data_IF_685221341724
#
_entry.id   IF_685221341724
#
_cell.length_a   1.000
_cell.length_b   1.000
_cell.length_c   1.000
_cell.angle_alpha   90.00
_cell.angle_beta   90.00
_cell.angle_gamma   90.00
#
_symmetry.space_group_name_H-M   'P 1'
#
loop_
_entity.id
_entity.type
_entity.pdbx_description
1 polymer ?
#
# COMPACT_ATOMS: atom_id res chain seq x y z
N UNK A 1 9.53 0.83 10.08
CA UNK A 1 10.92 1.67 9.17
C UNK A 1 10.53 2.57 8.08
N UNK A 2 10.84 3.90 7.75
CA UNK A 2 9.96 4.35 6.25
C UNK A 2 10.48 4.02 4.95
N UNK A 3 8.92 3.69 4.42
CA UNK A 3 8.95 3.02 3.40
C UNK A 3 8.47 4.38 2.18
N UNK A 4 9.91 4.05 1.05
CA UNK A 4 9.62 5.52 0.07
C UNK A 4 9.04 5.45 -0.86
N UNK A 5 7.88 6.17 -1.41
CA UNK A 5 7.26 6.38 -2.56
C UNK A 5 8.31 6.71 -3.81
N UNK A 6 7.57 5.64 -5.02
CA UNK A 6 8.31 6.05 -6.54
C UNK A 6 7.28 6.29 -7.42
N UNK A 7 8.15 6.81 -8.07
CA UNK A 7 7.75 7.97 -9.15
C UNK A 7 7.07 6.49 -10.35
N UNK A 8 6.79 5.20 -10.32
CA UNK A 8 6.49 4.51 -10.80
C UNK A 8 5.51 3.32 -10.26
N UNK A 9 4.56 2.46 -10.81
CA UNK A 9 3.42 1.36 -10.38
C UNK A 9 5.07 0.44 -9.63
N UNK A 10 4.66 -0.51 -8.55
CA UNK A 10 5.29 -1.59 -8.14
C UNK A 10 4.74 -2.20 -8.69
N UNK A 11 5.08 -3.55 -9.44
CA UNK A 11 4.71 -4.60 -9.75
C UNK A 11 4.08 -5.90 -9.45
N UNK A 12 2.74 -5.65 -10.48
CA UNK A 12 1.54 -6.85 -9.39
C UNK A 12 0.90 -6.55 -7.74
N UNK A 13 0.98 -5.41 -7.99
CA UNK A 13 0.25 -4.59 -6.23
C UNK A 13 -0.77 -3.78 -6.89
N UNK A 14 -2.29 -4.03 -6.43
CA UNK A 14 -3.61 -3.26 -6.76
C UNK A 14 -3.89 -2.79 -5.51
N UNK A 15 -3.40 -1.44 -5.52
CA UNK A 15 -4.25 -0.35 -4.10
C UNK A 15 -5.08 0.01 -4.26
N UNK A 16 -5.98 0.02 -4.55
CA UNK A 16 -7.83 0.61 -4.57
C UNK A 16 -7.92 1.96 -3.54
N UNK A 17 -7.00 1.60 -2.17
CA UNK A 17 -7.14 2.81 -1.25
C UNK A 17 -7.10 4.05 -1.53
N UNK A 18 -7.72 4.75 -2.28
CA UNK A 18 -7.31 6.40 -3.07
C UNK A 18 -6.44 7.39 -1.48
N UNK A 19 -7.14 7.16 -0.41
CA UNK A 19 -6.43 7.58 0.88
C UNK A 19 -5.06 7.60 1.24
N UNK A 20 -4.33 6.03 0.75
CA UNK A 20 -3.03 5.73 0.78
C UNK A 20 -2.37 7.06 0.22
N UNK A 21 -1.00 7.10 0.89
CA UNK A 21 0.04 7.83 0.61
C UNK A 21 0.65 6.93 -0.92
N UNK A 22 0.53 5.97 -1.02
CA UNK A 22 1.38 4.95 -2.03
C UNK A 22 0.07 5.20 -3.31
N UNK A 23 -0.90 5.05 -2.91
CA UNK A 23 -1.75 5.09 -4.23
C UNK A 23 -1.45 6.08 -5.24
N UNK A 24 -1.33 5.28 -6.73
CA UNK A 24 -1.01 6.13 -7.96
C UNK A 24 -2.16 5.21 -9.07
N UNK A 25 -2.55 6.56 -9.36
CA UNK A 25 -3.67 6.30 -11.15
C UNK A 25 -3.21 4.75 -11.55
N UNK A 26 -4.67 4.56 -11.82
CA UNK A 26 -5.21 2.71 -12.39
C UNK A 26 -5.27 2.10 -11.60
N UNK A 27 -5.19 2.34 -10.13
CA UNK A 27 -5.16 1.42 -8.78
C UNK A 27 -4.04 1.04 -8.40
N UNK A 28 -2.64 1.45 -9.16
CA UNK A 28 -1.41 0.77 -8.74
C UNK A 28 -1.11 1.23 -6.90
N UNK A 29 -0.07 0.36 -6.66
CA UNK A 29 0.52 1.01 -5.45
C UNK A 29 2.05 1.76 -5.80
N UNK A 30 2.41 2.44 -5.46
CA UNK A 30 3.66 3.23 -5.62
C UNK A 30 4.50 3.00 -4.47
N UNK A 31 4.71 2.43 -3.39
CA UNK A 31 5.53 2.14 -2.25
C UNK A 31 6.48 1.19 -2.82
N UNK A 32 7.96 1.30 -2.76
CA UNK A 32 8.91 0.35 -3.08
C UNK A 32 9.08 -0.86 -2.80
N UNK A 33 8.34 -1.24 -1.14
CA UNK A 33 8.00 -2.27 -1.01
C UNK A 33 6.86 -2.49 -0.14
N UNK A 34 6.47 -3.73 0.13
CA UNK A 34 4.75 -3.78 0.99
C UNK A 34 4.75 -4.61 1.90
N UNK A 35 4.05 -4.70 3.15
CA UNK A 35 4.25 -5.72 4.36
C UNK A 35 2.81 -5.80 4.26
N UNK A 36 2.78 -7.24 4.23
CA UNK A 36 1.07 -7.76 4.81
C UNK A 36 1.14 -8.36 5.95
N UNK A 37 0.26 -8.10 7.27
CA UNK A 37 -0.11 -8.57 8.05
C UNK A 37 -1.61 -9.35 8.52
N UNK A 38 -1.81 -10.21 9.24
CA UNK A 38 -0.70 -11.25 10.08
C UNK A 38 0.22 -12.12 9.43
N UNK A 39 1.04 -12.39 9.57
CA UNK A 39 2.47 -13.18 9.31
C UNK A 39 1.44 -14.70 8.78
N UNK A 40 0.81 -14.84 9.80
CA UNK A 40 0.07 -16.37 10.46
C UNK A 40 -1.11 -16.21 10.06
N UNK A 41 -1.84 -15.37 8.95
CA UNK A 41 -2.90 -15.28 8.00
C UNK A 41 -3.58 -16.88 7.68
N UNK A 42 -4.84 -17.20 7.92
CA UNK A 42 -5.32 -18.61 7.09
C UNK A 42 -5.94 -18.38 6.15
N UNK A 43 -6.42 -16.75 6.02
CA UNK A 43 -6.94 -16.78 4.55
C UNK A 43 -7.07 -15.23 4.64
N UNK A 44 -7.33 -14.73 2.71
CA UNK A 44 -6.74 -13.64 2.37
C UNK A 44 -7.63 -12.48 3.37
N UNK A 45 -8.92 -12.55 3.60
CA UNK A 45 -9.68 -11.85 4.45
C UNK A 45 -9.17 -11.20 6.22
N UNK A 46 -7.82 -11.89 6.17
CA UNK A 46 -7.28 -11.62 7.75
C UNK A 46 -6.13 -10.99 7.04
N UNK A 47 -5.24 -10.83 5.76
CA UNK A 47 -4.45 -10.08 5.24
C UNK A 47 -4.82 -8.51 5.14
N UNK A 48 -4.17 -7.79 5.91
CA UNK A 48 -3.85 -6.07 5.24
C UNK A 48 -2.42 -5.88 5.53
N UNK A 49 -2.70 -4.30 4.52
CA UNK A 49 -1.28 -4.05 4.17
C UNK A 49 -0.82 -2.48 5.14
N UNK A 50 -0.35 -3.48 5.93
CA UNK A 50 0.65 -2.61 7.05
C UNK A 50 1.60 -1.19 6.79
N UNK A 51 1.92 -1.33 5.36
CA UNK A 51 2.04 -0.73 4.64
C UNK A 51 1.39 0.89 4.20
N UNK A 52 -0.06 0.72 4.62
CA UNK A 52 -0.83 1.97 4.71
C UNK A 52 -0.51 2.98 5.35
N UNK A 53 -0.24 4.31 4.47
CA UNK A 53 -0.14 5.62 5.56
C UNK A 53 -1.16 6.55 4.97
N UNK A 54 -1.68 7.22 5.75
CA UNK A 54 -2.82 8.14 5.10
C UNK A 54 -1.96 8.88 4.13
N UNK A 55 -2.89 9.58 3.21
CA UNK A 55 -2.69 11.04 2.84
C UNK A 55 -2.95 12.14 3.50
N UNK A 56 -2.03 12.81 4.24
CA UNK A 56 -2.04 13.76 4.81
C UNK A 56 -2.89 15.28 3.79
N UNK A 57 -4.19 14.98 4.44
CA UNK A 57 -5.53 16.06 3.20
C UNK A 57 -5.47 17.74 4.02
N UNK A 58 -4.39 17.79 4.89
CA UNK A 58 -4.60 19.37 5.12
C UNK A 58 -3.17 19.88 4.80
N UNK A 59 -2.84 20.32 4.17
CA UNK A 59 -2.12 21.49 3.73
C UNK A 59 -2.65 22.71 3.07
#
# INVERSE_FOLDING_TARGET
MAIRKMNKPNEGIKCIVNTCEYYMNGDHCSAEQIQVEPRNAVDSQETDCSTFSKRDTFS
#
